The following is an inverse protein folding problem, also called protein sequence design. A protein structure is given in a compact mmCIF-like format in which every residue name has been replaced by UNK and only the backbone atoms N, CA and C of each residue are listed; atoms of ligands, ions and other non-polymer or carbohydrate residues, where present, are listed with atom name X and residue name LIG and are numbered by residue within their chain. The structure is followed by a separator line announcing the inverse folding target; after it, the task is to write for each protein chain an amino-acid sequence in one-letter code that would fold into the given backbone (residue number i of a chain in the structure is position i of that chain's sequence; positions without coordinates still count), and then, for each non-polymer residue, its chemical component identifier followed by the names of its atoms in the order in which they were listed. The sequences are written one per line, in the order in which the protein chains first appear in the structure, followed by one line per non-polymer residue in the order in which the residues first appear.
data_IF_417703889823
#
_entry.id   IF_417703889823
#
_cell.length_a   1.000
_cell.length_b   1.000
_cell.length_c   1.000
_cell.angle_alpha   90.00
_cell.angle_beta   90.00
_cell.angle_gamma   90.00
#
_symmetry.space_group_name_H-M   'P 1'
#
loop_
_entity.id
_entity.type
_entity.pdbx_description
1 polymer ?
#
# COMPACT_ATOMS: atom_id res chain seq x y z
N UNK A 1 29.16 -18.63 37.27
CA UNK A 1 28.25 -17.80 37.28
C UNK A 1 27.60 -18.43 35.38
N UNK A 2 26.36 -19.12 35.92
CA UNK A 2 25.74 -19.63 34.58
C UNK A 2 25.16 -18.42 33.70
N UNK A 3 25.47 -18.23 32.30
CA UNK A 3 24.57 -17.69 31.71
C UNK A 3 23.20 -18.13 32.05
N UNK A 4 22.43 -16.98 32.35
CA UNK A 4 21.02 -17.78 32.05
C UNK A 4 20.48 -18.29 30.76
N UNK A 5 19.83 -19.18 31.27
CA UNK A 5 19.25 -19.40 29.82
C UNK A 5 17.71 -18.61 29.97
N UNK A 6 17.38 -17.88 28.97
CA UNK A 6 15.83 -16.72 28.80
C UNK A 6 15.05 -18.33 28.38
N UNK A 7 14.02 -17.87 29.25
CA UNK A 7 12.90 -18.50 28.97
C UNK A 7 12.36 -18.92 27.38
N UNK A 8 12.05 -19.57 26.70
CA UNK A 8 11.07 -20.13 26.02
C UNK A 8 9.90 -19.15 26.09
N UNK A 9 9.45 -18.37 25.12
CA UNK A 9 8.03 -17.90 25.08
C UNK A 9 7.06 -18.82 25.61
N UNK A 10 6.52 -18.78 26.39
CA UNK A 10 5.45 -19.89 27.01
C UNK A 10 4.34 -19.07 25.98
N UNK A 11 3.58 -20.30 25.59
CA UNK A 11 2.22 -20.10 24.39
C UNK A 11 1.57 -19.96 25.13
N UNK A 12 0.91 -20.07 26.37
CA UNK A 12 0.40 -19.19 27.47
C UNK A 12 -0.02 -17.37 27.34
N UNK A 13 1.31 -16.88 26.98
CA UNK A 13 1.38 -15.57 26.96
C UNK A 13 0.90 -14.54 25.76
N UNK A 14 0.46 -15.54 25.10
CA UNK A 14 -0.77 -15.43 23.90
C UNK A 14 -1.91 -15.68 24.61
N UNK A 15 -2.24 -15.24 25.30
CA UNK A 15 -3.35 -15.44 25.60
C UNK A 15 -4.66 -15.20 24.75
N UNK A 16 -5.44 -16.24 23.82
CA UNK A 16 -6.43 -16.28 23.29
C UNK A 16 -7.21 -15.56 24.37
N UNK A 17 -8.09 -13.85 24.25
CA UNK A 17 -8.92 -13.27 24.97
C UNK A 17 -10.26 -13.97 24.71
N UNK A 18 -10.45 -15.00 25.20
CA UNK A 18 -11.59 -15.55 25.47
C UNK A 18 -12.53 -16.18 24.43
N UNK A 19 -13.16 -17.07 25.00
CA UNK A 19 -14.45 -17.83 23.68
C UNK A 19 -15.22 -16.50 22.96
N UNK A 20 -14.52 -15.61 22.51
CA UNK A 20 -14.86 -14.00 21.92
C UNK A 20 -14.64 -14.06 20.28
N UNK A 21 -15.40 -13.03 19.71
CA UNK A 21 -15.61 -13.07 18.18
C UNK A 21 -14.22 -12.70 17.15
N UNK A 22 -13.04 -12.96 18.31
CA UNK A 22 -11.75 -11.97 17.66
C UNK A 22 -10.96 -13.21 17.44
N UNK A 23 -10.33 -13.74 16.56
CA UNK A 23 -9.72 -14.83 16.29
C UNK A 23 -7.99 -14.42 15.82
N UNK A 24 -7.06 -14.84 16.57
CA UNK A 24 -5.92 -15.68 16.27
C UNK A 24 -6.22 -16.40 15.16
N UNK A 25 -5.66 -15.82 13.75
CA UNK A 25 -6.07 -17.07 12.52
C UNK A 25 -4.81 -17.34 12.11
N UNK A 26 -3.34 -17.03 12.57
CA UNK A 26 -1.88 -17.62 12.23
C UNK A 26 -2.63 -19.12 13.18
N UNK A 27 -1.58 -20.43 12.17
CA UNK A 27 -0.95 -21.11 12.98
C UNK A 27 -0.61 -21.06 13.91
N UNK A 28 -1.17 -21.79 15.06
CA UNK A 28 -0.79 -21.70 16.72
C UNK A 28 1.44 -22.17 16.50
N UNK A 29 1.96 -22.62 15.77
CA UNK A 29 2.93 -22.96 15.22
C UNK A 29 4.23 -21.57 14.77
N UNK A 30 3.09 -21.01 13.91
CA UNK A 30 3.88 -19.70 13.00
C UNK A 30 4.06 -18.89 14.56
N UNK A 31 5.51 -18.84 15.37
CA UNK A 31 5.18 -18.14 16.28
C UNK A 31 6.39 -16.67 15.77
N UNK A 32 6.49 -16.53 14.90
CA UNK A 32 7.03 -15.42 13.74
C UNK A 32 6.12 -14.55 13.56
N UNK A 33 4.55 -15.01 13.38
CA UNK A 33 3.69 -14.10 12.82
C UNK A 33 2.36 -13.68 13.50
N UNK A 34 1.55 -12.79 14.00
CA UNK A 34 0.49 -13.09 14.68
C UNK A 34 -0.93 -11.95 13.59
N UNK A 35 -1.67 -13.10 13.40
CA UNK A 35 -2.46 -12.48 12.57
C UNK A 35 -4.03 -12.34 13.42
N UNK A 36 -4.77 -11.75 13.65
CA UNK A 36 -6.03 -10.42 14.30
C UNK A 36 -7.10 -10.56 13.31
N UNK A 37 -7.95 -11.27 13.25
CA UNK A 37 -9.30 -10.73 12.14
C UNK A 37 -10.26 -11.28 13.21
N UNK A 38 -11.49 -10.40 13.12
CA UNK A 38 -12.95 -11.10 13.85
C UNK A 38 -14.01 -11.39 12.35
N UNK A 39 -14.11 -12.59 12.63
CA UNK A 39 -15.18 -13.35 11.74
C UNK A 39 -16.59 -12.88 11.43
N UNK A 40 -16.90 -12.22 12.56
CA UNK A 40 -18.53 -10.83 12.20
C UNK A 40 -17.93 -9.65 11.28
N UNK A 41 -16.77 -9.17 11.66
CA UNK A 41 -16.36 -8.71 10.76
C UNK A 41 -16.50 -8.65 9.00
N UNK A 42 -15.75 -9.94 8.68
CA UNK A 42 -15.91 -10.42 7.78
C UNK A 42 -17.14 -10.52 7.20
N UNK A 43 -18.42 -11.23 7.97
CA UNK A 43 -19.77 -11.44 7.84
C UNK A 43 -20.30 -10.09 7.42
N UNK A 44 -19.80 -9.28 8.04
CA UNK A 44 -20.87 -7.53 7.98
C UNK A 44 -19.67 -7.24 6.61
N UNK A 45 -19.26 -7.25 6.44
CA UNK A 45 -18.25 -6.99 5.04
C UNK A 45 -18.97 -7.68 4.16
N UNK A 46 -19.09 -8.78 3.83
CA UNK A 46 -19.61 -9.69 2.82
C UNK A 46 -21.40 -9.17 2.73
N UNK A 47 -22.19 -9.09 3.97
CA UNK A 47 -23.30 -8.80 3.73
C UNK A 47 -23.59 -7.37 3.26
N UNK A 48 -22.73 -6.52 3.56
CA UNK A 48 -22.74 -4.80 3.49
C UNK A 48 -22.34 -4.52 1.93
N UNK A 49 -21.49 -5.25 1.09
CA UNK A 49 -21.06 -5.42 0.11
C UNK A 49 -19.38 -4.67 0.18
N UNK A 50 -18.51 -5.36 -0.50
CA UNK A 50 -17.35 -5.00 -0.32
C UNK A 50 -16.73 -4.13 -1.58
N UNK A 51 -16.27 -2.65 -1.11
CA UNK A 51 -15.81 -1.55 -2.67
C UNK A 51 -14.25 -1.63 -2.18
N UNK A 52 -13.57 -1.77 -1.41
CA UNK A 52 -11.88 -2.02 -1.93
C UNK A 52 -11.76 -2.60 -0.54
N UNK A 53 -10.06 -3.01 -0.42
CA UNK A 53 -9.21 -3.48 0.96
C UNK A 53 -8.58 -2.18 0.93
N UNK A 54 -7.94 -2.07 1.89
CA UNK A 54 -6.96 -1.06 1.84
C UNK A 54 -5.86 -1.40 2.89
N UNK A 55 -4.82 -1.58 1.88
CA UNK A 55 -3.59 -2.52 3.14
C UNK A 55 -2.61 -1.24 2.86
N UNK A 56 -2.06 -1.48 4.47
CA UNK A 56 -0.64 -0.39 4.69
C UNK A 56 -0.65 -1.09 5.61
N UNK A 57 1.16 -0.71 5.96
CA UNK A 57 1.67 -1.09 7.12
C UNK A 57 3.09 -0.33 7.77
N UNK A 58 3.03 0.11 9.37
CA UNK A 58 3.24 0.69 9.59
C UNK A 58 4.89 -0.16 10.37
N UNK A 59 6.55 0.60 9.98
CA UNK A 59 7.35 0.26 10.86
C UNK A 59 7.75 1.07 12.07
N UNK A 60 7.71 0.48 13.06
CA UNK A 60 8.46 1.00 14.11
C UNK A 60 7.51 0.23 15.70
N UNK A 61 7.03 -0.83 15.35
CA UNK A 61 6.24 -1.60 16.23
C UNK A 61 7.44 -2.54 16.80
N UNK A 62 8.17 -2.34 17.85
CA UNK A 62 8.96 -3.25 18.51
C UNK A 62 8.23 -3.56 20.02
N UNK A 63 7.56 -4.76 19.55
CA UNK A 63 6.70 -5.36 20.95
C UNK A 63 7.42 -5.62 22.50
N UNK A 64 8.91 -5.85 22.51
CA UNK A 64 9.86 -5.62 23.01
C UNK A 64 10.61 -3.81 23.11
N UNK A 65 11.11 -3.04 24.04
CA UNK A 65 11.51 -2.25 24.12
C UNK A 65 13.20 -2.38 23.68
N UNK A 66 13.60 -3.53 24.39
CA UNK A 66 14.74 -3.99 23.80
C UNK A 66 15.73 -4.25 23.14
N UNK A 67 13.95 -4.77 21.74
CA UNK A 67 14.46 -5.54 20.52
C UNK A 67 15.37 -4.40 20.01
N UNK A 68 16.21 -4.67 19.09
CA UNK A 68 17.07 -3.73 17.91
C UNK A 68 15.89 -3.02 17.22
N UNK A 69 15.96 -1.73 16.60
CA UNK A 69 15.11 -1.81 15.35
C UNK A 69 15.13 -2.17 14.00
N UNK A 70 16.17 -3.44 13.84
CA UNK A 70 16.81 -4.47 12.51
C UNK A 70 15.52 -4.93 12.73
N UNK A 71 15.26 -5.82 14.37
CA UNK A 71 14.42 -6.39 14.58
C UNK A 71 12.85 -6.20 14.58
N UNK A 72 12.81 -4.92 14.53
CA UNK A 72 10.98 -4.51 14.58
C UNK A 72 10.39 -5.07 13.34
N UNK A 73 8.96 -5.26 14.08
CA UNK A 73 7.98 -6.08 13.38
C UNK A 73 7.10 -4.49 13.03
N UNK A 74 6.97 -5.00 11.70
CA UNK A 74 5.51 -4.24 11.07
C UNK A 74 4.11 -4.65 11.27
N UNK A 75 3.27 -3.41 11.41
CA UNK A 75 2.28 -3.63 11.94
C UNK A 75 1.70 -3.48 10.89
N UNK A 76 0.71 -4.23 10.02
CA UNK A 76 0.28 -4.25 9.05
C UNK A 76 -1.49 -4.20 9.30
N UNK A 77 -2.12 -2.99 8.28
CA UNK A 77 -3.39 -3.54 8.20
C UNK A 77 -4.24 -3.61 7.51
N UNK A 78 -5.20 -5.09 7.45
CA UNK A 78 -5.98 -4.83 6.12
C UNK A 78 -7.45 -3.90 6.78
N UNK A 79 -8.17 -2.95 6.28
CA UNK A 79 -9.20 -2.27 6.25
C UNK A 79 -10.27 -2.69 4.85
N UNK A 80 -11.22 -3.13 5.27
CA UNK A 80 -12.29 -3.29 4.02
C UNK A 80 -13.13 -1.47 4.53
N UNK A 81 -13.63 -1.53 3.15
CA UNK A 81 -14.44 -0.03 2.94
C UNK A 81 -15.58 -0.78 2.42
N UNK A 82 -16.41 0.04 2.70
CA UNK A 82 -18.08 -0.57 2.70
C UNK A 82 -18.91 0.79 2.66
N UNK A 83 -19.70 1.18 1.85
CA UNK A 83 -20.73 2.00 2.31
C UNK A 83 -20.59 3.55 2.66
N UNK A 84 -19.13 3.44 1.98
CA UNK A 84 -18.73 4.99 2.52
C UNK A 84 -17.82 5.28 3.67
N UNK A 85 -17.53 4.35 4.61
CA UNK A 85 -16.97 4.10 5.78
C UNK A 85 -15.76 3.08 5.86
N UNK A 86 -14.71 2.82 6.94
CA UNK A 86 -13.78 1.91 6.82
C UNK A 86 -13.73 1.50 8.02
N UNK A 87 -13.30 -0.36 8.23
CA UNK A 87 -13.25 -0.62 9.20
C UNK A 87 -11.94 -1.89 9.28
N UNK A 88 -11.06 -1.74 10.15
CA UNK A 88 -10.23 -3.12 10.63
C UNK A 88 -10.73 -4.39 10.28
N UNK A 89 -10.42 -4.75 9.24
CA UNK A 89 -11.23 -6.41 8.84
C UNK A 89 -9.60 -7.67 9.58
N UNK A 90 -8.26 -6.81 9.13
CA UNK A 90 -7.00 -7.53 9.85
C UNK A 90 -5.91 -6.97 10.46
N UNK A 91 -5.40 -7.01 11.68
CA UNK A 91 -4.36 -6.82 11.81
C UNK A 91 -3.10 -7.87 11.72
N UNK A 92 -2.05 -7.60 11.00
CA UNK A 92 -0.75 -8.52 11.39
C UNK A 92 0.20 -8.11 11.94
N UNK A 93 1.58 -8.93 12.23
CA UNK A 93 2.34 -8.71 13.16
C UNK A 93 3.06 -9.47 11.84
N UNK A 94 4.11 -9.00 10.97
CA UNK A 94 5.05 -9.64 9.74
C UNK A 94 6.37 -8.95 10.92
N UNK A 95 7.24 -9.52 10.50
CA UNK A 95 8.67 -9.84 10.63
C UNK A 95 9.14 -9.31 9.68
N UNK A 96 8.65 -8.97 8.34
CA UNK A 96 9.85 -8.07 7.90
C UNK A 96 8.77 -7.98 6.20
N UNK A 97 9.28 -6.99 5.34
CA UNK A 97 9.17 -6.68 4.28
C UNK A 97 8.91 -7.07 3.20
N UNK A 98 9.17 -8.40 2.84
CA UNK A 98 9.23 -9.65 2.17
C UNK A 98 8.07 -9.49 1.33
N UNK A 99 8.12 -10.12 -0.07
CA UNK A 99 6.96 -10.89 -0.48
C UNK A 99 6.39 -11.85 -0.26
N UNK A 100 7.50 -12.51 0.30
CA UNK A 100 6.77 -13.80 1.37
C UNK A 100 5.86 -13.60 2.23
N UNK A 101 6.59 -12.81 3.25
CA UNK A 101 5.60 -12.25 4.15
C UNK A 101 4.41 -11.41 4.31
N UNK A 102 4.48 -10.92 2.87
CA UNK A 102 2.64 -10.02 2.75
C UNK A 102 1.96 -11.51 1.72
N UNK A 103 3.14 -12.88 0.84
CA UNK A 103 2.16 -13.64 0.52
C UNK A 103 1.34 -14.25 1.75
N UNK A 104 1.85 -14.75 3.02
CA UNK A 104 1.04 -15.48 3.55
C UNK A 104 -0.11 -14.66 4.30
N UNK A 105 0.40 -13.35 4.61
CA UNK A 105 -0.92 -12.67 5.06
C UNK A 105 -2.06 -12.74 4.04
N UNK A 106 -1.95 -12.40 2.53
CA UNK A 106 -3.05 -12.68 1.66
C UNK A 106 -3.41 -14.17 1.80
N UNK A 107 -2.86 -14.64 1.59
CA UNK A 107 -3.34 -16.34 2.14
C UNK A 107 -4.44 -16.16 3.06
N UNK A 108 -3.87 -16.34 4.04
CA UNK A 108 -4.88 -16.29 5.53
C UNK A 108 -6.06 -15.33 5.25
N UNK A 109 -6.03 -14.18 4.69
CA UNK A 109 -7.48 -13.57 4.10
C UNK A 109 -8.18 -13.80 3.49
N UNK A 110 -7.43 -14.56 1.98
CA UNK A 110 -8.11 -15.39 1.14
C UNK A 110 -9.17 -16.52 1.62
N UNK A 111 -8.43 -17.33 2.36
CA UNK A 111 -8.77 -18.67 3.31
C UNK A 111 -9.89 -18.10 4.23
N UNK A 112 -9.99 -16.49 4.97
CA UNK A 112 -10.79 -16.63 5.99
C UNK A 112 -12.66 -15.57 5.51
N UNK A 113 -12.03 -15.81 3.90
CA UNK A 113 -13.45 -15.39 3.13
C UNK A 113 -13.74 -16.80 2.37
N UNK A 114 -12.94 -17.79 2.13
CA UNK A 114 -13.24 -18.72 1.49
C UNK A 114 -14.37 -19.60 2.57
N UNK A 115 -13.39 -19.86 4.10
CA UNK A 115 -14.40 -19.85 4.74
C UNK A 115 -16.43 -19.55 4.92
N UNK A 116 -16.51 -18.36 4.50
CA UNK A 116 -17.79 -18.15 4.13
C UNK A 116 -18.40 -18.27 2.65
N UNK A 117 -17.34 -18.79 2.41
CA UNK A 117 -17.77 -19.42 0.97
C UNK A 117 -17.67 -18.03 -0.10
N UNK A 118 -17.01 -17.14 -0.01
CA UNK A 118 -17.20 -15.92 -0.46
C UNK A 118 -15.45 -15.83 -1.59
N UNK A 119 -15.48 -15.57 -2.69
CA UNK A 119 -14.31 -15.13 -3.05
C UNK A 119 -14.27 -13.54 -3.57
N UNK A 120 -12.81 -13.31 -3.27
CA UNK A 120 -12.33 -11.85 -3.62
C UNK A 120 -12.09 -11.96 -4.98
N UNK A 121 -12.43 -12.41 -6.07
CA UNK A 121 -12.09 -12.40 -7.11
C UNK A 121 -13.07 -10.83 -7.47
N UNK A 122 -12.14 -10.46 -8.53
CA UNK A 122 -12.74 -8.94 -8.75
C UNK A 122 -12.81 -7.77 -7.65
N UNK A 123 -12.74 -8.05 -6.41
CA UNK A 123 -12.18 -7.06 -5.08
C UNK A 123 -11.19 -6.25 -5.11
N UNK A 124 -11.18 -4.75 -5.18
CA UNK A 124 -10.34 -3.83 -5.69
C UNK A 124 -9.39 -4.12 -3.84
N UNK A 125 -8.32 -4.25 -4.28
CA UNK A 125 -7.23 -3.96 -3.20
C UNK A 125 -6.27 -2.83 -3.70
N UNK A 126 -6.02 -2.02 -2.67
CA UNK A 126 -5.26 -0.39 -2.29
C UNK A 126 -4.25 -0.77 -1.70
N UNK A 127 -2.94 -0.69 -2.37
CA UNK A 127 -1.28 -0.63 -1.62
C UNK A 127 -1.26 0.77 -1.58
N UNK A 128 0.05 0.17 -0.82
CA UNK A 128 1.44 1.23 -1.17
C UNK A 128 2.06 0.81 -2.08
N UNK A 129 3.44 1.70 -2.57
CA UNK A 129 4.24 0.81 -3.97
C UNK A 129 5.49 0.68 -3.57
N UNK A 130 5.34 -0.69 -2.25
CA UNK A 130 6.36 -1.23 -2.15
C UNK A 130 6.63 -2.65 -2.69
N UNK A 131 7.60 -2.54 -3.09
CA UNK A 131 8.08 -4.14 -4.09
C UNK A 131 7.30 -5.33 -3.88
N UNK A 132 7.90 -5.48 -2.62
CA UNK A 132 7.06 -6.55 -1.37
C UNK A 132 5.97 -6.82 -1.75
N UNK A 133 4.55 -5.96 -1.33
CA UNK A 133 3.55 -6.51 -1.52
C UNK A 133 2.76 -6.43 -2.69
N UNK A 134 3.50 -5.45 -3.77
CA UNK A 134 2.78 -5.25 -5.22
C UNK A 134 3.30 -6.55 -5.40
N UNK A 135 4.35 -7.97 -5.50
CA UNK A 135 4.55 -8.78 -5.76
C UNK A 135 3.79 -9.60 -5.09
N UNK A 136 3.50 -9.89 -4.00
CA UNK A 136 2.54 -10.85 -3.04
C UNK A 136 0.89 -10.91 -3.66
N UNK A 137 0.63 -9.59 -3.73
CA UNK A 137 -0.62 -9.35 -4.56
C UNK A 137 -0.78 -9.90 -5.63
N UNK A 138 0.07 -9.69 -6.72
CA UNK A 138 0.45 -10.48 -8.35
C UNK A 138 0.32 -12.08 -8.43
N UNK A 139 1.18 -12.28 -7.31
CA UNK A 139 1.19 -13.93 -7.28
C UNK A 139 0.33 -15.16 -6.50
N UNK A 140 -0.45 -14.00 -5.20
CA UNK A 140 -0.97 -14.68 -4.46
C UNK A 140 -2.31 -14.21 -4.53
N UNK A 141 -3.06 -13.54 -5.05
CA UNK A 141 -4.38 -12.99 -5.41
C UNK A 141 -4.68 -12.28 -6.60
N UNK A 142 -4.19 -12.81 -7.98
CA UNK A 142 -3.86 -11.98 -8.82
C UNK A 142 -5.10 -12.20 -9.65
N UNK A 143 -6.60 -12.49 -9.15
CA UNK A 143 -7.70 -11.76 -9.47
C UNK A 143 -8.51 -11.06 -9.02
N UNK A 144 -7.21 -10.05 -7.78
CA UNK A 144 -7.80 -9.10 -7.42
C UNK A 144 -7.32 -8.18 -8.13
N UNK A 145 -8.29 -6.85 -8.10
CA UNK A 145 -8.03 -5.46 -9.20
C UNK A 145 -7.16 -4.63 -8.07
N UNK A 146 -5.42 -4.71 -8.46
CA UNK A 146 -4.13 -4.27 -7.10
C UNK A 146 -4.78 -2.42 -8.19
N UNK A 147 -4.60 -1.52 -6.91
CA UNK A 147 -4.87 -0.72 -7.21
C UNK A 147 -3.53 -0.22 -6.46
N UNK A 148 -2.99 1.37 -6.96
CA UNK A 148 -1.62 2.11 -6.21
C UNK A 148 -2.37 2.92 -5.62
N UNK A 149 -2.11 3.69 -4.10
CA UNK A 149 -2.03 4.49 -3.56
C UNK A 149 -1.77 5.82 -3.74
N UNK A 150 -2.88 6.79 -4.25
CA UNK A 150 -3.23 7.98 -5.07
C UNK A 150 -1.45 8.78 -4.44
N UNK A 151 -2.37 8.73 -3.00
CA UNK A 151 -1.43 9.88 -1.78
C UNK A 151 0.01 9.16 -1.60
N UNK A 152 0.66 8.17 -1.84
CA UNK A 152 1.89 8.00 -2.26
C UNK A 152 2.71 7.98 -3.36
N UNK A 153 1.81 8.10 -4.30
CA UNK A 153 2.30 7.86 -5.63
C UNK A 153 2.90 9.43 -6.11
N UNK A 154 1.75 10.67 -5.60
CA UNK A 154 1.57 12.16 -5.80
C UNK A 154 3.08 12.98 -4.24
N UNK A 155 2.95 11.93 -3.41
CA UNK A 155 3.89 12.36 -2.90
C UNK A 155 5.55 11.70 -3.50
N UNK A 156 5.90 11.05 -3.78
CA UNK A 156 6.71 10.54 -4.45
C UNK A 156 6.83 11.72 -5.51
N UNK A 157 6.35 11.45 -6.31
CA UNK A 157 6.12 12.54 -7.85
C UNK A 157 6.40 14.02 -7.19
N UNK A 158 6.35 14.27 -6.30
CA UNK A 158 6.72 15.52 -5.64
C UNK A 158 7.79 16.06 -5.38
N UNK A 159 8.43 15.10 -4.36
CA UNK A 159 9.71 14.64 -4.12
C UNK A 159 10.50 14.85 -5.05
N UNK A 160 10.35 13.87 -6.22
CA UNK A 160 11.59 13.89 -7.48
C UNK A 160 11.20 15.38 -7.89
N UNK A 161 10.16 15.81 -8.50
CA UNK A 161 9.93 17.12 -8.93
C UNK A 161 10.67 18.41 -8.47
N UNK A 162 10.86 17.94 -7.21
CA UNK A 162 11.85 19.13 -5.97
C UNK A 162 13.15 18.79 -6.26
N UNK A 163 13.13 17.19 -6.21
CA UNK A 163 14.61 17.26 -6.09
C UNK A 163 15.54 17.23 -7.53
N UNK A 164 14.66 17.53 -8.85
CA UNK A 164 15.29 17.96 -9.48
C UNK A 164 15.34 19.86 -9.90
N UNK A 165 14.53 20.35 -8.98
CA UNK A 165 14.82 21.69 -8.99
C UNK A 165 13.75 22.27 -9.46
N UNK A 166 12.77 21.62 -10.33
CA UNK A 166 11.48 22.10 -10.66
C UNK A 166 10.30 22.59 -10.11
N UNK A 167 9.96 22.39 -8.88
CA UNK A 167 9.17 23.15 -8.50
C UNK A 167 9.39 24.61 -8.04
N UNK A 168 10.62 24.50 -7.31
CA UNK A 168 11.58 26.29 -8.06
C UNK A 168 11.28 26.79 -8.93
N UNK A 169 12.13 26.34 -9.95
CA UNK A 169 11.94 26.73 -11.57
C UNK A 169 10.83 27.25 -11.93
N UNK A 170 9.34 26.34 -11.63
CA UNK A 170 8.22 26.80 -11.91
C UNK A 170 7.74 27.96 -10.90
N UNK A 171 8.08 28.75 -10.23
CA UNK A 171 8.19 29.91 -9.65
C UNK A 171 8.72 31.09 -10.59
N UNK A 172 9.12 31.03 -11.37
CA UNK A 172 10.10 31.93 -12.33
C UNK A 172 9.85 31.47 -13.25
N UNK A 173 9.21 30.30 -13.84
CA UNK A 173 8.73 29.94 -15.37
C UNK A 173 7.39 29.23 -15.42
N UNK A 174 6.00 30.11 -16.29
CA UNK A 174 5.09 29.38 -15.62
C UNK A 174 4.50 28.27 -16.97
N UNK A 175 5.94 27.97 -17.72
CA UNK A 175 5.39 26.84 -18.65
C UNK A 175 5.86 25.60 -17.98
N UNK A 176 6.79 25.32 -16.88
CA UNK A 176 7.35 24.40 -16.12
C UNK A 176 6.18 24.21 -15.16
N UNK A 177 5.44 25.19 -14.83
CA UNK A 177 4.68 25.38 -13.77
C UNK A 177 3.15 24.51 -14.57
N UNK A 178 2.79 25.04 -15.27
CA UNK A 178 1.42 24.49 -16.08
C UNK A 178 2.29 23.10 -16.02
N UNK A 179 2.72 22.30 -16.92
CA UNK A 179 3.76 21.13 -16.70
C UNK A 179 3.77 20.10 -15.77
N UNK A 180 3.93 20.84 -15.10
CA UNK A 180 4.08 19.82 -13.29
C UNK A 180 2.70 19.72 -12.70
N UNK A 181 1.71 20.75 -13.22
CA UNK A 181 0.56 20.48 -12.55
C UNK A 181 0.05 19.12 -13.94
N UNK A 182 0.20 19.44 -15.15
CA UNK A 182 -0.03 18.51 -16.10
C UNK A 182 0.31 16.88 -15.53
N UNK A 183 1.33 17.04 -15.13
CA UNK A 183 2.25 15.64 -14.40
C UNK A 183 1.30 14.94 -13.38
N UNK A 184 0.97 15.80 -12.53
CA UNK A 184 0.49 15.36 -11.01
C UNK A 184 -0.99 14.68 -11.66
N UNK A 185 -1.66 15.47 -12.58
CA UNK A 185 -2.86 15.38 -13.18
C UNK A 185 -3.03 14.13 -14.25
N UNK A 186 -1.94 14.11 -14.23
CA UNK A 186 -1.88 12.44 -15.21
C UNK A 186 -2.07 11.36 -14.72
N UNK A 187 -1.91 10.95 -12.98
CA UNK A 187 -2.51 10.01 -12.40
C UNK A 187 -4.17 9.72 -12.41
N UNK A 188 -4.77 11.08 -13.26
CA UNK A 188 -6.10 11.22 -13.00
C UNK A 188 -6.76 10.92 -14.88
N UNK A 189 -5.81 10.46 -15.81
CA UNK A 189 -5.54 9.85 -16.89
C UNK A 189 -5.53 9.25 -17.45
N UNK A 190 -6.30 8.25 -18.44
CA UNK A 190 -5.77 7.27 -19.22
C UNK A 190 -4.49 7.25 -20.04
N UNK A 191 -3.46 6.48 -20.10
CA UNK A 191 -1.76 6.56 -21.01
C UNK A 191 -2.56 6.70 -22.32
N UNK A 192 -3.57 6.53 -23.14
CA UNK A 192 -3.63 7.00 -24.31
C UNK A 192 -3.58 8.16 -24.54
N UNK A 193 -4.22 9.03 -23.83
CA UNK A 193 -4.21 10.82 -23.42
C UNK A 193 -3.00 11.25 -23.45
N UNK A 194 -2.09 10.60 -22.47
CA UNK A 194 -0.56 11.65 -22.36
C UNK A 194 -0.07 12.38 -23.04
N UNK A 195 -0.03 11.65 -24.71
CA UNK A 195 0.62 12.21 -26.10
C UNK A 195 -0.63 13.84 -26.03
N UNK A 196 -1.74 13.87 -26.04
CA UNK A 196 -2.51 14.94 -26.79
C UNK A 196 -2.20 15.73 -25.31
N UNK A 197 -2.24 15.38 -24.21
CA UNK A 197 -2.32 16.11 -22.29
C UNK A 197 -0.86 16.71 -22.55
N UNK A 198 0.39 16.25 -23.46
CA UNK A 198 2.29 16.64 -23.16
C UNK A 198 2.42 16.46 -22.22
N UNK A 199 2.23 15.33 -21.30
CA UNK A 199 2.90 15.16 -20.54
C UNK A 199 4.20 14.34 -20.08
N UNK A 200 4.11 14.08 -21.31
CA UNK A 200 6.19 13.74 -21.66
C UNK A 200 6.61 14.20 -22.55
N UNK A 201 6.27 15.49 -22.55
CA UNK A 201 7.10 16.40 -23.69
C UNK A 201 7.77 17.42 -22.49
N UNK A 202 9.05 17.77 -22.75
CA UNK A 202 10.01 18.75 -22.56
C UNK A 202 9.24 20.18 -22.70
N UNK A 203 8.75 20.48 -21.50
CA UNK A 203 7.77 21.58 -21.43
C UNK A 203 8.62 22.92 -21.88
N UNK A 204 9.99 22.90 -22.21
CA UNK A 204 11.16 23.80 -22.24
C UNK A 204 11.99 23.65 -23.72
N UNK A 205 12.62 24.31 -24.40
CA UNK A 205 13.72 24.84 -25.21
C UNK A 205 14.37 23.49 -25.02
N UNK A 206 15.84 23.00 -26.14
CA UNK A 206 17.43 22.53 -25.78
C UNK A 206 18.15 23.24 -24.99
N UNK A 207 17.71 25.01 -25.52
CA UNK A 207 19.03 26.14 -24.58
C UNK A 207 18.67 26.78 -23.58
N UNK A 208 17.41 25.91 -23.27
CA UNK A 208 16.59 26.45 -21.68
C UNK A 208 17.49 25.95 -20.27
N UNK A 209 17.95 26.68 -19.56
CA UNK A 209 18.74 26.01 -18.21
C UNK A 209 18.15 24.69 -17.77
N UNK A 210 16.66 24.79 -17.29
CA UNK A 210 15.82 23.66 -17.11
C UNK A 210 15.47 22.49 -18.08
N UNK A 211 16.47 22.43 -19.29
CA UNK A 211 15.93 21.73 -20.39
C UNK A 211 16.49 19.81 -19.38
N UNK A 212 17.47 19.91 -19.10
CA UNK A 212 17.99 18.55 -18.52
C UNK A 212 17.36 18.04 -17.38
N UNK A 213 16.68 19.01 -16.56
CA UNK A 213 16.36 18.57 -15.24
C UNK A 213 14.69 17.96 -15.50
N UNK A 214 14.08 19.07 -16.71
CA UNK A 214 13.05 18.25 -17.22
C UNK A 214 12.81 16.67 -18.03
N UNK A 215 13.85 16.33 -18.69
CA UNK A 215 13.92 15.59 -19.18
C UNK A 215 14.26 14.25 -18.36
N UNK A 216 15.39 14.23 -17.37
CA UNK A 216 15.88 13.45 -16.11
C UNK A 216 14.63 13.07 -15.90
N UNK A 217 13.36 14.11 -15.04
CA UNK A 217 12.67 13.57 -14.48
C UNK A 217 11.28 13.25 -15.54
N UNK A 218 10.93 13.19 -16.57
CA UNK A 218 10.45 12.39 -17.74
C UNK A 218 10.93 11.24 -17.84
N UNK A 219 12.28 10.99 -17.70
CA UNK A 219 12.77 9.40 -17.81
C UNK A 219 12.84 8.82 -16.68
N UNK A 220 12.68 8.99 -15.53
CA UNK A 220 11.97 8.95 -14.62
C UNK A 220 10.49 8.35 -14.36
N UNK A 221 10.05 9.29 -14.74
CA UNK A 221 8.30 9.46 -14.58
C UNK A 221 7.77 7.80 -15.12
N UNK A 222 8.85 7.93 -16.25
CA UNK A 222 8.61 6.68 -17.43
C UNK A 222 8.81 5.44 -16.58
N UNK A 223 9.83 5.39 -16.06
CA UNK A 223 10.77 4.03 -15.33
C UNK A 223 9.53 3.68 -14.10
N UNK A 224 9.30 4.77 -13.59
CA UNK A 224 9.19 3.92 -11.92
C UNK A 224 7.09 4.26 -12.31
N UNK A 225 6.75 4.97 -13.42
CA UNK A 225 5.25 5.02 -13.21
C UNK A 225 4.47 4.34 -14.62
N UNK A 226 5.34 4.24 -15.78
CA UNK A 226 4.41 3.60 -16.68
C UNK A 226 4.90 2.15 -16.91
N UNK A 227 5.83 1.77 -16.18
CA UNK A 227 6.35 0.31 -16.05
C UNK A 227 5.16 -0.78 -15.19
N UNK A 228 4.26 0.14 -14.64
CA UNK A 228 3.04 -0.84 -14.03
C UNK A 228 2.21 -0.94 -14.62
N UNK A 229 1.12 -1.45 -14.52
CA UNK A 229 -0.43 -1.98 -15.16
C UNK A 229 -1.11 -0.38 -14.93
N UNK A 230 -1.89 -0.34 -15.89
CA UNK A 230 -2.63 0.82 -15.71
C UNK A 230 -3.54 1.00 -14.32
N UNK A 231 -4.24 0.33 -14.07
CA UNK A 231 -4.83 0.37 -12.60
C UNK A 231 -4.65 0.52 -11.55
N UNK A 232 -3.28 0.16 -11.72
CA UNK A 232 -2.28 0.56 -10.38
C UNK A 232 -2.38 2.54 -10.22
N UNK A 233 -2.07 2.81 -11.54
CA UNK A 233 -1.70 3.94 -11.77
C UNK A 233 -2.45 5.25 -12.13
N UNK A 234 -3.54 4.77 -13.02
CA UNK A 234 -4.92 5.15 -13.32
C UNK A 234 -5.96 5.63 -12.46
N UNK A 235 -6.51 6.50 -11.98
CA UNK A 235 -7.61 6.70 -11.41
C UNK A 235 -8.89 7.14 -11.87
N UNK A 236 -8.38 7.53 -12.77
CA UNK A 236 -9.75 8.07 -14.08
C UNK A 236 -10.94 7.43 -13.38
N UNK A 237 -12.34 7.25 -13.07
CA UNK A 237 -13.47 7.25 -12.67
C UNK A 237 -13.17 6.23 -11.40
N UNK A 238 -12.15 6.46 -11.18
CA UNK A 238 -12.03 5.73 -9.68
C UNK A 238 -12.68 7.26 -8.47
N UNK A 239 -14.38 6.92 -7.87
CA UNK A 239 -14.41 7.72 -7.52
C UNK A 239 -14.00 7.76 -5.33
N UNK A 240 -14.37 6.10 -5.19
CA UNK A 240 -13.66 6.31 -4.33
C UNK A 240 -12.24 5.62 -3.72
N UNK A 241 -11.63 5.61 -2.59
CA UNK A 241 -10.88 5.09 -2.07
C UNK A 241 -9.81 4.84 -2.43
N UNK A 242 -9.27 6.14 -3.59
CA UNK A 242 -8.29 6.59 -4.48
C UNK A 242 -6.42 6.62 -3.23
N UNK A 243 -6.93 6.79 -1.81
CA UNK A 243 -5.84 6.29 -0.84
C UNK A 243 -5.91 5.55 0.00
N UNK A 244 -4.80 5.45 0.63
CA UNK A 244 -4.65 4.76 1.69
C UNK A 244 -5.05 5.54 3.48
N UNK A 245 -5.18 7.31 3.21
CA UNK A 245 -4.73 7.84 4.10
C UNK A 245 -5.83 7.20 5.71
N UNK A 246 -7.06 6.22 5.48
CA UNK A 246 -8.06 5.92 6.03
C UNK A 246 -6.99 4.83 7.17
N UNK A 247 -6.14 4.16 6.55
CA UNK A 247 -5.20 3.27 7.34
C UNK A 247 -3.79 4.26 7.45
N UNK A 248 -3.70 5.46 7.02
CA UNK A 248 -2.57 6.46 7.47
C UNK A 248 -3.17 7.22 8.70
N UNK A 249 -4.41 7.16 8.57
CA UNK A 249 -5.06 7.77 9.58
C UNK A 249 -4.90 7.49 11.26
N UNK A 250 -4.76 6.03 10.94
CA UNK A 250 -4.94 4.67 11.95
C UNK A 250 -3.38 4.91 12.82
N UNK A 251 -2.59 5.08 11.84
CA UNK A 251 -0.94 4.18 12.72
C UNK A 251 -0.76 6.10 13.21
N UNK A 252 -1.67 7.21 13.69
CA UNK A 252 -0.56 8.28 14.26
C UNK A 252 -1.32 8.05 15.27
#
# INVERSE_FOLDING_TARGET
MSAGAYDEVDDEDLQVLGTTDCLRISDPADTKRIYLASRRMVEWAIKGGIEALLVDGNFSFTPTPSLPKKLAFQLYTVRVCMRGTSFLLMAALLPSKTAKEYSKLLESLAELFQDFNHSLSGVRIVSDWENGIIKAIRDTVPMMSHEGCLFHALKCTNHKLSHFGLKIAGKSYPVIKEWTNRVRASFFLPRCFFKSAKILEVPVTPIHSQYAACKNFIDYFKDEWMTHPEPMTCKFMVESHRTSNLVESWHR
#
